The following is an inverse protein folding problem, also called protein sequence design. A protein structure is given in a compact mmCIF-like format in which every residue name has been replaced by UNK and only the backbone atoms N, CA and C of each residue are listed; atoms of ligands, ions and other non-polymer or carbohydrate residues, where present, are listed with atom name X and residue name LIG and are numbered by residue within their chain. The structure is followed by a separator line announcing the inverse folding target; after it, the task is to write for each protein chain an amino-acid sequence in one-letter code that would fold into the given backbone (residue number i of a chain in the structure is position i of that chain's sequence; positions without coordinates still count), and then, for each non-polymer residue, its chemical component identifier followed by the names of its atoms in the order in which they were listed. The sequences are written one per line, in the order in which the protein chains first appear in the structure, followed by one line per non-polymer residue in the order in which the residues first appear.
data_IF_508185215496
#
_entry.id   IF_508185215496
#
_cell.length_a   1.000
_cell.length_b   1.000
_cell.length_c   1.000
_cell.angle_alpha   90.00
_cell.angle_beta   90.00
_cell.angle_gamma   90.00
#
_symmetry.space_group_name_H-M   'P 1'
#
loop_
_entity.id
_entity.type
_entity.pdbx_description
1 polymer ?
#
# COMPACT_ATOMS: atom_id res chain seq x y z
N UNK A 1 -36.33 4.20 56.31
CA UNK A 1 -35.20 5.22 56.40
C UNK A 1 -33.94 4.09 55.90
N UNK A 2 -33.56 4.68 54.82
CA UNK A 2 -32.05 4.49 54.39
C UNK A 2 -31.52 5.07 53.26
N UNK A 3 -30.57 5.93 53.68
CA UNK A 3 -30.12 7.15 52.66
C UNK A 3 -29.20 5.96 51.20
N UNK A 4 -29.34 6.89 50.18
CA UNK A 4 -28.51 6.45 48.92
C UNK A 4 -26.98 6.84 49.08
N UNK A 5 -25.86 5.94 48.85
CA UNK A 5 -24.73 6.25 48.84
C UNK A 5 -24.45 5.85 47.51
N UNK A 6 -24.18 7.23 46.85
CA UNK A 6 -23.85 7.59 45.34
C UNK A 6 -22.29 7.34 45.18
N UNK A 7 -21.77 6.28 44.50
CA UNK A 7 -20.38 6.05 44.76
C UNK A 7 -19.72 6.60 42.83
N UNK A 8 -19.26 7.27 42.79
CA UNK A 8 -18.34 7.75 41.74
C UNK A 8 -17.42 6.90 41.15
N UNK A 9 -17.32 6.39 39.67
CA UNK A 9 -16.22 5.61 39.59
C UNK A 9 -15.53 6.18 38.45
N UNK A 10 -14.15 6.80 38.88
CA UNK A 10 -13.58 7.27 37.82
C UNK A 10 -12.89 6.93 37.26
N UNK A 11 -12.93 7.34 35.80
CA UNK A 11 -12.68 6.27 34.75
C UNK A 11 -10.84 7.12 34.92
N UNK A 12 -10.16 5.96 35.28
CA UNK A 12 -8.39 6.48 35.71
C UNK A 12 -8.00 5.92 33.61
N UNK A 13 -7.68 6.77 32.87
CA UNK A 13 -7.39 6.60 31.56
C UNK A 13 -5.69 6.26 31.84
N UNK A 14 -5.29 5.56 31.80
CA UNK A 14 -4.37 4.96 31.60
C UNK A 14 -2.91 5.15 30.83
N UNK A 15 -1.57 5.92 31.42
CA UNK A 15 -0.45 6.32 30.19
C UNK A 15 0.14 4.64 30.43
N UNK A 16 -0.07 3.68 29.84
CA UNK A 16 0.60 2.35 29.75
C UNK A 16 1.43 2.62 28.00
N UNK A 17 1.63 3.29 27.41
CA UNK A 17 2.51 3.46 26.31
C UNK A 17 4.02 3.83 26.30
N UNK A 18 4.64 4.10 27.47
CA UNK A 18 6.02 4.91 27.33
C UNK A 18 6.48 3.97 28.09
N UNK A 19 6.30 2.80 29.04
CA UNK A 19 7.39 2.22 30.09
C UNK A 19 7.72 0.76 28.94
N UNK A 20 7.08 0.31 27.98
CA UNK A 20 7.35 -0.87 27.48
C UNK A 20 8.23 -0.62 26.27
N UNK A 21 8.21 0.74 25.96
CA UNK A 21 8.77 0.68 24.68
C UNK A 21 10.32 1.19 25.27
N UNK A 22 10.73 1.43 26.44
CA UNK A 22 12.27 1.96 26.82
C UNK A 22 12.75 0.36 27.27
N UNK A 23 11.65 -0.38 27.69
CA UNK A 23 11.92 -2.22 28.11
C UNK A 23 12.63 -2.93 26.66
N UNK A 24 11.90 -2.56 25.77
CA UNK A 24 11.97 -3.41 24.62
C UNK A 24 13.45 -2.77 24.13
N UNK A 25 13.70 -1.08 23.67
CA UNK A 25 14.93 -0.79 23.56
C UNK A 25 16.20 -1.39 24.74
N UNK A 26 16.26 -1.44 25.43
CA UNK A 26 16.81 -2.24 26.58
C UNK A 26 17.54 -3.15 26.10
N UNK A 27 16.42 -4.66 26.19
CA UNK A 27 15.83 -5.31 25.79
C UNK A 27 17.48 -5.88 24.23
N UNK A 28 16.56 -5.31 23.29
CA UNK A 28 17.30 -5.22 21.80
C UNK A 28 18.78 -4.70 21.97
N UNK A 29 19.41 -3.60 22.70
CA UNK A 29 20.90 -3.29 23.65
C UNK A 29 21.43 -4.72 23.71
N UNK A 30 20.59 -5.14 24.68
CA UNK A 30 21.27 -6.53 25.09
C UNK A 30 21.13 -7.72 24.00
N UNK A 31 20.62 -8.21 23.69
CA UNK A 31 20.44 -8.96 22.74
C UNK A 31 21.49 -8.61 21.56
N UNK A 32 21.67 -7.55 20.95
CA UNK A 32 22.54 -7.02 20.10
C UNK A 32 24.46 -6.97 20.43
N UNK A 33 24.21 -7.15 22.00
CA UNK A 33 25.74 -7.40 22.26
C UNK A 33 26.11 -9.11 22.56
N UNK A 34 24.93 -9.47 22.39
CA UNK A 34 25.24 -11.35 22.64
C UNK A 34 25.54 -11.86 21.28
N UNK A 35 25.18 -10.85 20.53
CA UNK A 35 25.73 -10.84 18.71
C UNK A 35 27.20 -11.14 18.46
N UNK A 36 27.83 -10.91 19.87
CA UNK A 36 29.39 -11.07 19.66
C UNK A 36 29.56 -11.95 20.63
N UNK A 37 29.06 -12.94 21.46
CA UNK A 37 29.10 -14.18 22.37
C UNK A 37 30.22 -14.58 21.61
N UNK A 38 30.83 -15.07 23.11
CA UNK A 38 31.91 -16.46 22.43
C UNK A 38 31.21 -17.65 21.59
N UNK A 39 29.87 -18.34 22.99
CA UNK A 39 29.48 -19.74 21.65
C UNK A 39 28.41 -19.07 20.81
N UNK A 40 28.42 -20.40 19.95
CA UNK A 40 27.76 -20.24 19.03
C UNK A 40 26.27 -20.09 18.52
N UNK A 41 25.83 -20.93 19.87
CA UNK A 41 24.71 -20.82 20.53
C UNK A 41 23.97 -19.64 20.89
N UNK A 42 24.81 -18.96 21.77
CA UNK A 42 23.99 -17.67 22.71
C UNK A 42 23.87 -16.48 21.44
N UNK A 43 24.63 -16.73 20.34
CA UNK A 43 24.68 -15.90 18.96
C UNK A 43 23.55 -15.76 18.28
N UNK A 44 23.41 -17.04 18.12
CA UNK A 44 22.13 -18.19 17.18
C UNK A 44 20.71 -17.57 17.86
N UNK A 45 20.46 -17.93 19.96
CA UNK A 45 19.93 -17.43 20.20
C UNK A 45 19.13 -15.98 20.13
N UNK A 46 20.21 -15.05 20.48
CA UNK A 46 20.25 -13.57 20.19
C UNK A 46 19.61 -13.30 18.87
N UNK A 47 20.43 -13.84 17.58
CA UNK A 47 19.32 -13.68 16.18
C UNK A 47 18.20 -14.18 16.50
N UNK A 48 17.90 -15.39 16.83
CA UNK A 48 16.48 -15.58 16.48
C UNK A 48 15.62 -14.66 17.36
N UNK A 49 16.14 -14.26 18.89
CA UNK A 49 15.17 -13.66 19.42
C UNK A 49 14.98 -12.22 18.91
N UNK A 50 15.68 -11.62 18.19
CA UNK A 50 15.96 -10.79 17.58
C UNK A 50 14.78 -10.57 15.94
N UNK A 51 14.66 -11.57 15.81
CA UNK A 51 13.33 -11.48 14.63
C UNK A 51 12.44 -12.11 15.17
N UNK A 52 12.06 -12.95 16.84
CA UNK A 52 10.69 -13.19 17.01
C UNK A 52 10.12 -12.01 17.55
N UNK A 53 10.55 -10.98 18.48
CA UNK A 53 10.62 -9.57 18.26
C UNK A 53 9.61 -9.02 17.53
N UNK A 54 10.06 -9.32 15.87
CA UNK A 54 9.29 -8.61 14.87
C UNK A 54 9.61 -7.03 14.13
N UNK A 55 9.18 -6.33 13.44
CA UNK A 55 9.72 -5.53 12.47
C UNK A 55 9.81 -4.32 13.28
N UNK A 56 9.24 -4.17 14.68
CA UNK A 56 9.33 -2.82 15.56
C UNK A 56 10.85 -2.68 15.63
N UNK A 57 12.09 -4.06 16.12
CA UNK A 57 13.43 -4.12 16.28
C UNK A 57 13.99 -3.06 15.78
N UNK A 58 13.68 -2.71 14.20
CA UNK A 58 14.44 -2.21 13.63
C UNK A 58 14.90 -0.96 13.86
N UNK A 59 14.03 -0.21 13.63
CA UNK A 59 13.84 0.89 14.53
C UNK A 59 15.23 1.15 15.63
N UNK A 60 15.76 0.17 16.78
CA UNK A 60 15.99 0.13 17.93
C UNK A 60 17.65 -0.40 17.05
N UNK A 61 18.02 -0.96 15.77
CA UNK A 61 19.41 -1.65 15.76
C UNK A 61 20.51 -0.86 15.39
N UNK A 62 22.10 -0.66 15.71
CA UNK A 62 22.84 0.11 15.18
C UNK A 62 22.64 0.54 13.83
N UNK A 63 23.15 1.54 13.74
CA UNK A 63 23.49 1.01 11.90
C UNK A 63 24.68 0.62 11.57
N UNK A 64 24.78 0.32 9.98
CA UNK A 64 25.23 -0.51 9.46
C UNK A 64 26.94 -0.17 9.73
N UNK A 65 27.31 1.31 9.92
CA UNK A 65 28.76 1.92 9.85
C UNK A 65 29.42 1.93 11.36
N UNK A 66 28.66 1.51 12.31
CA UNK A 66 29.36 1.23 13.68
C UNK A 66 30.86 0.84 13.83
N UNK A 67 31.04 0.61 14.89
CA UNK A 67 32.56 -0.03 15.30
C UNK A 67 32.76 -1.49 15.79
N UNK A 68 31.17 -1.94 14.98
CA UNK A 68 31.21 -3.80 15.67
C UNK A 68 31.78 -4.16 14.55
N UNK A 69 31.96 -5.57 15.18
CA UNK A 69 32.66 -7.02 15.27
C UNK A 69 32.01 -7.14 13.74
N UNK A 70 33.13 -7.88 12.50
CA UNK A 70 32.77 -8.26 11.94
C UNK A 70 31.23 -9.60 11.62
N UNK A 71 31.69 -10.10 12.72
CA UNK A 71 30.55 -11.25 13.06
C UNK A 71 28.84 -10.54 13.44
N UNK A 72 29.24 -9.50 14.47
CA UNK A 72 27.91 -9.06 14.58
C UNK A 72 27.59 -8.37 13.41
N UNK A 73 28.33 -7.51 12.18
CA UNK A 73 27.76 -6.66 11.02
C UNK A 73 27.29 -8.02 10.17
N UNK A 74 27.85 -8.66 10.38
CA UNK A 74 26.80 -10.32 9.76
C UNK A 74 25.41 -10.79 9.99
N UNK A 75 25.43 -10.78 11.32
CA UNK A 75 24.49 -11.05 12.20
C UNK A 75 23.39 -9.83 11.76
N UNK A 76 23.52 -8.83 11.65
CA UNK A 76 22.95 -7.72 12.40
C UNK A 76 22.15 -7.32 10.42
N UNK A 77 22.56 -7.44 9.44
CA UNK A 77 22.70 -7.77 7.95
C UNK A 77 21.08 -8.55 7.87
N UNK A 78 21.83 -10.12 8.37
CA UNK A 78 20.57 -11.20 7.94
C UNK A 78 19.23 -10.85 9.10
N UNK A 79 19.24 -10.39 10.27
CA UNK A 79 18.40 -9.71 11.09
C UNK A 79 17.36 -8.67 10.56
N UNK A 80 18.03 -7.48 10.10
CA UNK A 80 17.77 -6.54 8.93
C UNK A 80 16.79 -7.01 7.74
N UNK A 81 17.58 -7.81 7.35
CA UNK A 81 16.79 -8.75 5.88
C UNK A 81 15.76 -9.46 6.32
N UNK A 82 15.33 -10.45 7.45
CA UNK A 82 14.17 -11.33 7.68
C UNK A 82 13.29 -9.88 8.10
N UNK A 83 13.77 -9.07 9.19
CA UNK A 83 12.76 -8.32 9.70
C UNK A 83 11.96 -7.50 8.50
N UNK A 84 12.82 -7.03 8.05
CA UNK A 84 12.25 -6.56 6.45
C UNK A 84 11.23 -7.04 5.64
N UNK A 85 11.85 -8.49 5.15
CA UNK A 85 10.93 -9.24 4.72
C UNK A 85 9.24 -9.66 5.76
N UNK A 86 9.63 -9.48 6.76
CA UNK A 86 8.66 -9.70 7.48
C UNK A 86 7.52 -8.27 7.96
N UNK A 87 7.93 -7.22 7.86
CA UNK A 87 7.23 -5.79 7.33
C UNK A 87 6.69 -5.65 6.29
N UNK A 88 7.48 -6.22 4.81
CA UNK A 88 6.85 -6.28 3.61
C UNK A 88 5.58 -7.23 3.73
N UNK A 89 5.78 -8.72 4.31
CA UNK A 89 4.87 -9.52 4.15
C UNK A 89 3.35 -9.27 5.28
N UNK A 90 3.52 -8.11 5.99
CA UNK A 90 2.23 -7.45 6.90
C UNK A 90 1.50 -6.60 6.35
N UNK A 91 2.80 -5.55 5.24
CA UNK A 91 2.30 -4.33 4.86
C UNK A 91 1.36 -4.96 3.38
N UNK A 92 2.03 -6.04 2.87
CA UNK A 92 1.52 -6.94 1.48
C UNK A 92 0.15 -7.67 2.02
N UNK A 93 -0.27 -7.77 3.30
CA UNK A 93 -1.52 -8.97 4.11
C UNK A 93 -2.74 -7.93 3.61
N UNK A 94 -3.74 -8.70 3.09
CA UNK A 94 -5.11 -8.27 2.76
C UNK A 94 -5.51 -7.84 4.56
N UNK A 95 -6.77 -7.19 4.36
CA UNK A 95 -7.48 -7.05 5.33
C UNK A 95 -8.89 -8.29 5.45
N UNK A 96 -8.99 -8.26 6.66
CA UNK A 96 -10.05 -9.29 6.94
C UNK A 96 -11.38 -8.77 7.70
N UNK A 97 -12.44 -9.01 7.72
CA UNK A 97 -13.93 -8.81 7.37
C UNK A 97 -14.32 -9.96 8.98
N UNK A 98 -14.93 -9.69 10.09
CA UNK A 98 -15.68 -10.19 11.10
C UNK A 98 -17.00 -9.87 11.37
N UNK A 99 -17.84 -10.40 10.79
CA UNK A 99 -19.23 -9.69 11.16
C UNK A 99 -19.86 -11.00 10.99
N UNK A 100 -21.32 -10.83 11.86
CA UNK A 100 -22.40 -12.10 11.82
C UNK A 100 -23.42 -10.84 12.55
N UNK A 101 -24.29 -11.76 11.35
CA UNK A 101 -26.18 -10.99 12.05
C UNK A 101 -26.97 -11.54 10.70
N UNK A 102 -28.03 -11.33 11.37
CA UNK A 102 -29.12 -11.93 10.62
C UNK A 102 -29.56 -10.30 10.13
N UNK A 103 -30.29 -10.84 8.47
CA UNK A 103 -31.11 -9.27 8.23
C UNK A 103 -30.51 -7.91 8.07
N UNK A 104 -29.24 -7.58 8.25
CA UNK A 104 -28.53 -6.63 8.03
C UNK A 104 -28.56 -5.91 6.64
N UNK A 105 -28.83 -4.46 7.70
CA UNK A 105 -29.01 -3.65 5.94
C UNK A 105 -27.60 -3.17 5.27
N UNK A 106 -27.66 -3.67 4.14
CA UNK A 106 -26.25 -3.53 2.92
C UNK A 106 -25.63 -2.11 4.03
N UNK A 107 -26.29 -0.93 3.83
CA UNK A 107 -25.32 0.27 4.56
C UNK A 107 -24.52 0.11 6.25
N UNK A 108 -25.09 -0.73 6.76
CA UNK A 108 -24.95 -1.27 8.05
C UNK A 108 -23.88 -2.14 7.77
N UNK A 109 -23.64 -2.83 6.85
CA UNK A 109 -22.51 -3.83 6.28
C UNK A 109 -21.30 -3.44 6.00
N UNK A 110 -21.43 -2.20 4.98
CA UNK A 110 -20.99 -1.44 4.30
C UNK A 110 -19.94 -0.73 5.56
N UNK A 111 -20.89 -0.06 6.25
CA UNK A 111 -20.11 0.57 7.76
C UNK A 111 -19.22 -0.11 8.21
N UNK A 112 -19.40 -1.19 8.43
CA UNK A 112 -18.73 -2.19 9.30
C UNK A 112 -17.82 -3.02 8.93
N UNK A 113 -17.80 -2.94 7.56
CA UNK A 113 -16.44 -3.28 6.59
C UNK A 113 -15.77 -2.01 6.68
N UNK A 114 -16.11 -0.53 6.15
CA UNK A 114 -14.71 0.20 6.17
C UNK A 114 -14.19 0.76 7.87
N UNK A 115 -15.00 0.39 8.66
CA UNK A 115 -14.73 0.38 10.33
C UNK A 115 -13.78 -0.72 10.62
N UNK A 116 -13.53 -1.61 10.10
CA UNK A 116 -12.71 -2.98 10.28
C UNK A 116 -11.34 -2.43 9.61
N UNK A 117 -11.98 -2.70 8.46
CA UNK A 117 -10.93 -2.60 7.32
C UNK A 117 -9.75 -1.39 7.28
N UNK A 118 -10.66 0.02 7.35
CA UNK A 118 -10.23 1.23 6.84
C UNK A 118 -10.28 1.87 5.15
N UNK A 119 -11.12 0.65 4.79
CA UNK A 119 -11.20 0.76 3.31
C UNK A 119 -12.74 1.42 2.45
N UNK A 120 -12.38 2.61 2.41
CA UNK A 120 -13.55 3.88 1.97
C UNK A 120 -14.44 3.40 0.64
N UNK A 121 -15.82 3.56 1.25
CA UNK A 121 -16.82 2.47 0.24
C UNK A 121 -17.78 3.72 0.23
N UNK A 122 -17.70 4.15 -0.93
CA UNK A 122 -18.83 5.22 -1.29
C UNK A 122 -20.08 4.77 -2.06
N UNK A 123 -21.10 4.31 -1.80
CA UNK A 123 -22.02 4.55 -2.60
C UNK A 123 -22.82 5.08 -3.80
N UNK A 124 -22.16 5.10 -5.12
CA UNK A 124 -22.83 6.03 -5.80
C UNK A 124 -24.40 5.46 -6.75
N UNK A 125 -25.19 6.47 -6.18
CA UNK A 125 -26.42 6.12 -7.32
C UNK A 125 -26.10 7.09 -8.65
N UNK A 126 -25.60 6.27 -9.32
CA UNK A 126 -24.16 6.39 -10.55
C UNK A 126 -25.41 7.61 -11.73
N UNK A 127 -24.70 8.59 -11.75
CA UNK A 127 -25.59 9.54 -12.09
C UNK A 127 -27.20 9.58 -11.86
N UNK A 128 -28.25 9.93 -12.86
CA UNK A 128 -29.46 10.14 -13.28
C UNK A 128 -30.14 8.87 -12.96
N UNK A 129 -29.11 7.84 -11.96
CA UNK A 129 -30.02 6.31 -12.08
C UNK A 129 -30.82 6.24 -10.61
N UNK A 130 -32.09 4.96 -11.02
CA UNK A 130 -32.79 5.19 -9.43
C UNK A 130 -32.03 4.87 -8.42
N UNK A 131 -32.25 5.24 -7.11
CA UNK A 131 -31.43 4.89 -5.71
C UNK A 131 -31.03 3.21 -5.77
N UNK A 132 -29.94 2.80 -5.07
CA UNK A 132 -30.13 1.66 -4.89
C UNK A 132 -31.13 1.04 -4.01
N UNK A 133 -31.64 -0.23 -4.37
CA UNK A 133 -33.34 -0.57 -3.37
C UNK A 133 -32.60 -1.07 -1.66
N UNK A 134 -33.15 -0.94 -0.93
CA UNK A 134 -32.53 -1.49 0.58
C UNK A 134 -32.81 -2.64 0.17
N UNK A 135 -31.79 -3.20 0.53
CA UNK A 135 -31.14 -4.64 0.63
C UNK A 135 -31.08 -5.18 1.95
N UNK A 136 -31.54 -6.30 2.74
CA UNK A 136 -31.21 -7.04 3.85
C UNK A 136 -30.84 -7.89 3.30
N UNK A 137 -29.03 -8.74 4.07
CA UNK A 137 -28.53 -10.02 4.12
C UNK A 137 -28.28 -10.36 5.70
N UNK A 138 -28.20 -11.70 5.56
CA UNK A 138 -27.71 -12.62 6.59
C UNK A 138 -26.40 -13.06 6.11
N UNK A 139 -25.63 -12.53 7.27
CA UNK A 139 -23.69 -12.74 6.90
C UNK A 139 -23.43 -13.24 8.40
N UNK A 140 -22.16 -14.73 7.92
CA UNK A 140 -21.30 -14.93 9.23
C UNK A 140 -19.88 -14.95 8.47
N UNK A 141 -19.19 -14.09 8.60
CA UNK A 141 -17.59 -13.79 8.13
C UNK A 141 -16.93 -13.58 9.97
N UNK A 142 -15.18 -14.96 9.76
CA UNK A 142 -14.77 -14.47 10.77
C UNK A 142 -13.49 -14.80 9.93
N UNK A 143 -12.66 -14.09 10.11
CA UNK A 143 -11.51 -12.96 9.47
C UNK A 143 -11.36 -13.61 7.95
N UNK A 144 -12.40 -12.93 7.13
CA UNK A 144 -12.66 -13.29 5.92
C UNK A 144 -11.73 -12.59 4.85
N UNK A 145 -11.34 -12.91 4.32
CA UNK A 145 -10.21 -11.89 3.40
C UNK A 145 -11.47 -10.76 2.26
N UNK A 146 -10.86 -9.61 2.90
CA UNK A 146 -11.60 -8.32 1.93
C UNK A 146 -12.48 -8.84 0.52
N UNK A 147 -11.14 -9.27 -0.60
CA UNK A 147 -11.32 -9.00 -1.67
C UNK A 147 -12.86 -10.12 -2.27
N UNK A 148 -12.58 -11.38 -1.87
CA UNK A 148 -13.42 -12.07 -2.05
C UNK A 148 -14.70 -11.97 -1.48
N UNK A 149 -14.94 -11.71 -0.38
CA UNK A 149 -15.85 -11.18 0.77
C UNK A 149 -16.86 -10.05 0.06
N UNK A 150 -15.89 -8.78 -0.44
CA UNK A 150 -16.86 -7.95 -0.69
C UNK A 150 -17.18 -8.19 -1.97
N UNK A 151 -16.25 -9.29 -3.11
CA UNK A 151 -17.29 -9.66 -4.10
C UNK A 151 -18.51 -10.50 -3.71
N UNK A 152 -18.85 -11.20 -3.09
CA UNK A 152 -19.53 -12.14 -2.53
C UNK A 152 -20.80 -11.20 -2.14
N UNK A 153 -20.37 -10.13 -1.42
CA UNK A 153 -21.75 -9.10 -1.07
C UNK A 153 -22.31 -8.75 -2.37
N UNK A 154 -21.01 -8.10 -3.15
CA UNK A 154 -22.17 -7.22 -4.24
C UNK A 154 -22.50 -8.38 -5.67
N UNK A 155 -22.65 -9.18 -5.08
CA UNK A 155 -22.53 -10.10 -6.59
C UNK A 155 -24.36 -10.87 -5.80
N UNK A 156 -24.32 -10.88 -4.28
CA UNK A 156 -25.39 -11.49 -3.87
C UNK A 156 -26.68 -10.17 -4.03
N UNK A 157 -26.22 -8.74 -4.17
CA UNK A 157 -27.08 -7.88 -3.76
C UNK A 157 -27.22 -7.31 -5.06
N UNK A 158 -26.35 -7.89 -6.40
CA UNK A 158 -26.99 -6.94 -8.29
C UNK A 158 -25.86 -6.14 -8.36
N UNK A 159 -24.85 -5.87 -7.13
CA UNK A 159 -23.94 -4.75 -7.24
C UNK A 159 -22.87 -4.60 -7.92
N UNK A 160 -21.64 -3.73 -8.41
CA UNK A 160 -20.48 -3.72 -8.96
C UNK A 160 -19.79 -2.39 -8.68
N UNK A 161 -18.65 -2.44 -8.68
CA UNK A 161 -17.71 -1.35 -8.62
C UNK A 161 -17.08 -0.49 -9.63
N UNK A 162 -16.85 0.53 -9.72
CA UNK A 162 -16.05 1.24 -10.56
C UNK A 162 -14.76 1.67 -9.77
N UNK A 163 -13.73 1.24 -10.16
CA UNK A 163 -12.12 1.33 -9.46
C UNK A 163 -11.13 2.39 -9.78
N UNK A 164 -11.91 3.48 -10.79
CA UNK A 164 -11.19 4.65 -11.32
C UNK A 164 -11.92 5.82 -10.49
N UNK A 165 -12.24 5.71 -9.38
CA UNK A 165 -12.66 6.72 -8.87
C UNK A 165 -11.44 7.98 -8.28
N UNK A 166 -11.60 9.49 -8.70
CA UNK A 166 -10.64 9.69 -7.82
C UNK A 166 -10.47 10.06 -6.25
N UNK A 167 -11.47 9.96 -5.34
CA UNK A 167 -11.05 10.08 -4.27
C UNK A 167 -10.51 9.04 -3.31
N UNK A 168 -10.51 7.57 -4.40
CA UNK A 168 -9.30 6.22 -3.43
C UNK A 168 -10.84 5.81 -2.86
N UNK A 169 -11.81 5.72 -3.09
CA UNK A 169 -13.16 5.22 -2.71
C UNK A 169 -13.51 3.84 -3.54
N UNK A 170 -13.97 2.73 -2.94
CA UNK A 170 -14.85 2.05 -3.67
C UNK A 170 -15.94 2.35 -3.86
N UNK A 171 -16.05 2.98 -5.79
CA UNK A 171 -17.39 3.04 -6.10
C UNK A 171 -18.36 2.37 -6.33
N UNK A 172 -19.45 1.52 -5.68
CA UNK A 172 -20.53 1.22 -5.58
C UNK A 172 -21.73 1.51 -6.80
N UNK A 173 -21.91 0.48 -7.62
CA UNK A 173 -23.19 0.82 -8.53
C UNK A 173 -23.88 -0.47 -8.75
N UNK A 174 -24.91 -0.54 -9.46
CA UNK A 174 -25.78 -1.47 -9.51
C UNK A 174 -25.17 -1.99 -11.06
N UNK A 175 -24.83 -3.58 -10.35
CA UNK A 175 -24.80 -4.18 -12.15
C UNK A 175 -25.33 -3.90 -12.92
N UNK A 176 -25.03 -3.80 -14.32
CA UNK A 176 -25.59 -3.85 -15.19
C UNK A 176 -26.64 -5.57 -15.24
N UNK A 177 -27.29 -5.49 -16.58
CA UNK A 177 -28.34 -7.47 -16.50
C UNK A 177 -27.33 -7.97 -17.58
N UNK A 178 -26.94 -9.03 -16.97
CA UNK A 178 -25.86 -10.14 -18.01
C UNK A 178 -24.77 -9.96 -17.18
N UNK A 179 -24.32 -9.05 -16.01
CA UNK A 179 -22.96 -9.45 -15.22
C UNK A 179 -22.40 -10.45 -15.39
N UNK A 180 -21.41 -10.48 -15.35
CA UNK A 180 -20.62 -11.81 -14.38
C UNK A 180 -20.64 -11.74 -12.96
N UNK A 181 -20.38 -12.97 -12.75
CA UNK A 181 -20.36 -12.98 -11.15
C UNK A 181 -18.88 -12.22 -10.88
N UNK A 182 -18.57 -11.36 -10.08
CA UNK A 182 -17.35 -10.62 -9.96
C UNK A 182 -16.41 -11.74 -9.18
N UNK A 183 -16.84 -12.54 -8.51
CA UNK A 183 -16.64 -13.41 -7.56
C UNK A 183 -15.70 -14.44 -8.48
N UNK A 184 -16.72 -14.93 -9.60
CA UNK A 184 -16.31 -16.18 -10.38
C UNK A 184 -15.18 -15.63 -11.46
N UNK A 185 -15.33 -14.46 -11.51
CA UNK A 185 -14.03 -14.14 -12.90
C UNK A 185 -13.28 -13.17 -12.01
N UNK A 186 -12.70 -13.54 -10.76
CA UNK A 186 -11.34 -13.15 -10.13
C UNK A 186 -10.41 -14.22 -9.52
N UNK A 187 -9.11 -13.50 -9.40
CA UNK A 187 -8.12 -13.93 -8.56
C UNK A 187 -7.42 -12.93 -7.73
N UNK A 188 -7.55 -13.40 -6.29
CA UNK A 188 -7.08 -12.46 -5.35
C UNK A 188 -5.39 -13.07 -4.42
N UNK A 189 -5.31 -11.99 -4.26
CA UNK A 189 -3.36 -11.98 -3.69
C UNK A 189 -3.46 -11.09 -2.79
N UNK A 190 -3.11 -11.12 -1.45
CA UNK A 190 -2.87 -10.16 -0.65
C UNK A 190 -4.08 -8.80 -0.78
N UNK A 191 -3.87 -7.57 -0.75
CA UNK A 191 -4.83 -6.63 -1.07
C UNK A 191 -5.26 -6.55 -2.69
N UNK A 192 -4.89 -7.60 -3.53
CA UNK A 192 -4.78 -7.18 -4.90
C UNK A 192 -6.17 -7.81 -5.15
N UNK A 193 -7.57 -7.59 -6.11
CA UNK A 193 -8.19 -8.52 -7.13
C UNK A 193 -7.91 -8.59 -8.84
N UNK A 194 -7.40 -8.75 -9.13
CA UNK A 194 -6.80 -9.65 -10.64
C UNK A 194 -8.51 -10.16 -10.92
N UNK A 195 -9.21 -9.40 -12.67
CA UNK A 195 -10.14 -9.99 -13.01
C UNK A 195 -9.95 -9.62 -14.61
N UNK A 196 -9.79 -10.75 -15.56
CA UNK A 196 -9.70 -10.48 -17.06
C UNK A 196 -11.17 -9.77 -17.48
N UNK A 197 -10.71 -8.74 -17.88
CA UNK A 197 -11.34 -7.20 -18.09
C UNK A 197 -12.00 -7.72 -19.85
N UNK A 198 -11.33 -8.25 -20.68
CA UNK A 198 -11.14 -8.11 -22.09
C UNK A 198 -10.45 -9.02 -22.73
N UNK A 199 -10.46 -9.43 -24.00
CA UNK A 199 -9.88 -10.11 -24.50
C UNK A 199 -9.90 -10.00 -25.86
N UNK A 200 -8.61 -9.32 -27.11
CA UNK A 200 -9.17 -9.07 -28.23
C UNK A 200 -8.32 -9.66 -29.28
N UNK A 201 -9.06 -9.92 -30.23
CA UNK A 201 -8.02 -10.46 -31.06
C UNK A 201 -8.20 -9.83 -32.39
N UNK A 202 -7.11 -9.50 -33.13
CA UNK A 202 -6.96 -8.84 -34.68
C UNK A 202 -6.33 -9.70 -35.59
N UNK A 203 -6.59 -9.15 -36.92
CA UNK A 203 -6.08 -9.94 -38.11
C UNK A 203 -5.55 -8.45 -38.82
N UNK A 204 -4.38 -8.63 -39.19
CA UNK A 204 -3.66 -7.66 -40.34
C UNK A 204 -4.16 -7.91 -42.03
N UNK A 205 -4.94 -7.67 -42.70
CA UNK A 205 -4.89 -7.69 -43.64
C UNK A 205 -3.86 -7.39 -44.96
N UNK A 206 -2.88 -6.84 -44.20
CA UNK A 206 -2.25 -6.51 -45.37
C UNK A 206 -0.92 -7.21 -44.83
N UNK A 207 -0.79 -7.94 -43.46
CA UNK A 207 0.00 -9.19 -43.55
C UNK A 207 -0.24 -10.44 -42.76
N UNK A 208 -0.69 -11.34 -43.66
CA UNK A 208 -0.95 -12.49 -43.17
C UNK A 208 -0.78 -13.21 -42.05
N UNK A 209 0.59 -12.98 -41.63
CA UNK A 209 1.12 -13.32 -40.75
C UNK A 209 1.11 -12.36 -39.14
N UNK A 210 0.41 -11.41 -39.30
CA UNK A 210 0.71 -10.54 -38.47
C UNK A 210 -1.21 -10.69 -37.65
N UNK A 211 -1.63 -11.72 -37.14
CA UNK A 211 -2.70 -12.30 -36.18
C UNK A 211 -2.09 -11.59 -34.67
N UNK A 212 -2.68 -10.91 -33.85
CA UNK A 212 -2.44 -10.04 -32.30
C UNK A 212 -3.68 -10.85 -31.84
N UNK A 213 -3.22 -11.60 -30.55
CA UNK A 213 -4.11 -11.63 -29.08
C UNK A 213 -3.41 -10.93 -27.88
N UNK A 214 -4.55 -10.09 -27.06
CA UNK A 214 -4.43 -9.79 -26.47
C UNK A 214 -5.44 -10.20 -25.02
N UNK A 215 -4.89 -9.95 -23.67
CA UNK A 215 -5.51 -10.09 -22.47
C UNK A 215 -5.45 -8.84 -21.74
N UNK A 216 -6.56 -8.14 -21.36
CA UNK A 216 -6.39 -7.11 -20.49
C UNK A 216 -6.94 -7.42 -19.02
N UNK A 217 -6.28 -7.48 -17.83
CA UNK A 217 -6.68 -7.89 -16.58
C UNK A 217 -6.56 -6.45 -15.94
N UNK A 218 -8.09 -6.30 -15.46
CA UNK A 218 -8.28 -5.19 -14.38
C UNK A 218 -7.36 -5.76 -13.17
N UNK A 219 -6.28 -5.03 -12.79
CA UNK A 219 -5.72 -5.13 -10.78
C UNK A 219 -6.23 -3.77 -9.92
N UNK A 220 -7.23 -4.22 -9.74
CA UNK A 220 -7.79 -3.46 -8.41
C UNK A 220 -6.83 -3.67 -7.06
N UNK A 221 -6.67 -2.79 -6.36
CA UNK A 221 -6.36 -3.15 -4.79
C UNK A 221 -7.15 -2.50 -3.69
N UNK A 222 -7.21 -2.78 -2.45
CA UNK A 222 -7.71 -2.24 -1.33
C UNK A 222 -7.34 -0.56 -1.06
N UNK A 223 -8.36 0.59 -1.12
CA UNK A 223 -7.96 1.78 -0.79
C UNK A 223 -7.15 2.03 0.17
N UNK A 224 -7.07 1.39 1.32
CA UNK A 224 -6.37 1.47 2.45
C UNK A 224 -4.19 1.05 1.50
N UNK A 225 -4.65 0.54 0.88
CA UNK A 225 -2.99 0.10 0.22
C UNK A 225 -2.56 1.01 -0.22
N UNK A 226 -1.04 1.09 -0.13
CA UNK A 226 -0.55 2.14 -1.01
C UNK A 226 0.81 1.88 -2.22
N UNK A 227 0.47 1.51 -3.18
CA UNK A 227 1.04 0.86 -3.70
C UNK A 227 1.86 2.32 -4.61
N UNK A 228 3.51 2.52 -4.88
CA UNK A 228 4.36 2.95 -5.45
C UNK A 228 4.39 2.95 -6.99
N UNK A 229 4.55 1.98 -7.70
CA UNK A 229 4.26 1.33 -8.76
C UNK A 229 4.58 -0.67 -9.07
N UNK A 230 3.65 -0.34 -9.97
CA UNK A 230 3.35 -1.99 -9.97
C UNK A 230 4.34 -2.53 -11.06
N UNK A 231 4.49 -3.93 -10.93
CA UNK A 231 5.87 -4.41 -12.45
C UNK A 231 5.62 -5.75 -13.05
N UNK A 232 5.09 -6.22 -13.70
CA UNK A 232 4.64 -7.26 -14.65
C UNK A 232 5.96 -7.82 -15.26
N UNK A 233 6.57 -8.77 -14.80
CA UNK A 233 7.48 -9.54 -15.75
C UNK A 233 7.22 -10.52 -16.66
N UNK A 234 7.09 -10.39 -17.87
CA UNK A 234 6.34 -11.70 -18.76
C UNK A 234 6.84 -12.57 -19.27
N UNK A 235 8.40 -12.81 -18.35
CA UNK A 235 8.82 -14.42 -18.21
C UNK A 235 8.15 -15.13 -17.27
N UNK A 236 7.20 -14.12 -16.34
CA UNK A 236 6.78 -15.05 -14.87
C UNK A 236 5.31 -15.12 -15.45
N UNK A 237 4.93 -15.10 -17.12
CA UNK A 237 3.26 -15.21 -17.20
C UNK A 237 3.41 -16.70 -17.96
N UNK A 238 2.74 -17.77 -17.49
CA UNK A 238 2.02 -18.99 -17.97
C UNK A 238 1.32 -19.01 -19.00
N UNK A 239 0.71 -19.35 -19.93
CA UNK A 239 -0.81 -19.28 -20.56
C UNK A 239 -0.85 -20.67 -21.70
N UNK A 240 -1.67 -21.54 -21.19
CA UNK A 240 -1.81 -22.49 -21.81
C UNK A 240 -3.31 -22.63 -22.39
N UNK A 241 -3.62 -23.54 -23.70
CA UNK A 241 -4.59 -23.70 -24.20
C UNK A 241 -5.63 -24.69 -23.72
N UNK A 242 -6.86 -25.47 -24.30
CA UNK A 242 -7.59 -26.69 -23.58
C UNK A 242 -6.69 -28.17 -23.79
N UNK A 243 -5.75 -27.95 -24.74
CA UNK A 243 -4.99 -28.93 -24.52
C UNK A 243 -3.31 -29.24 -24.42
N UNK A 244 -3.22 -28.33 -23.13
CA UNK A 244 -2.15 -28.18 -22.47
C UNK A 244 -0.58 -27.49 -23.38
N UNK A 245 -1.19 -27.05 -24.64
CA UNK A 245 0.03 -26.06 -25.31
C UNK A 245 0.33 -25.21 -24.70
N UNK A 246 1.76 -24.72 -24.60
CA UNK A 246 1.71 -23.08 -24.43
C UNK A 246 1.25 -22.44 -25.29
N UNK A 247 0.71 -20.65 -25.09
CA UNK A 247 0.48 -19.90 -25.59
C UNK A 247 1.72 -18.73 -25.61
N UNK A 248 3.04 -18.47 -26.07
CA UNK A 248 3.91 -18.16 -26.09
C UNK A 248 3.46 -16.08 -25.54
N UNK A 249 3.83 -15.72 -24.88
CA UNK A 249 3.54 -14.21 -24.54
C UNK A 249 4.58 -13.10 -25.75
N UNK A 250 4.01 -12.54 -26.30
CA UNK A 250 4.83 -11.51 -27.27
C UNK A 250 5.55 -10.55 -26.36
N UNK A 251 6.97 -10.65 -26.53
CA UNK A 251 8.12 -10.01 -25.86
C UNK A 251 8.04 -10.98 -24.27
N UNK A 252 8.04 -12.24 -24.17
CA UNK A 252 8.45 -12.58 -22.93
C UNK A 252 9.45 -11.99 -22.12
N UNK A 253 10.53 -11.07 -22.52
CA UNK A 253 11.80 -10.84 -21.49
C UNK A 253 11.56 -9.44 -21.19
N UNK A 254 10.20 -8.47 -21.73
CA UNK A 254 10.12 -7.55 -20.83
C UNK A 254 9.87 -7.63 -19.49
N UNK A 255 9.90 -6.47 -18.70
CA UNK A 255 9.18 -6.01 -17.28
C UNK A 255 8.69 -4.91 -17.62
N UNK A 256 7.33 -4.74 -17.98
CA UNK A 256 6.15 -3.61 -18.11
C UNK A 256 6.02 -2.71 -16.47
N UNK A 257 6.74 -1.92 -16.65
CA UNK A 257 6.55 -1.13 -15.00
C UNK A 257 4.76 0.05 -15.87
N UNK A 258 3.71 -0.52 -14.73
CA UNK A 258 3.06 0.11 -14.98
C UNK A 258 2.83 1.40 -13.26
N UNK A 259 2.91 2.35 -14.23
CA UNK A 259 2.42 3.82 -13.06
C UNK A 259 1.47 3.70 -12.27
N UNK A 260 1.36 3.97 -11.20
CA UNK A 260 0.48 4.08 -10.03
C UNK A 260 0.10 5.37 -9.90
N UNK A 261 -1.22 6.04 -9.95
CA UNK A 261 -1.24 7.43 -9.64
C UNK A 261 -1.69 7.43 -7.64
N UNK A 262 -2.04 8.15 -7.11
CA UNK A 262 -2.20 8.59 -6.00
C UNK A 262 -3.78 8.35 -5.61
N UNK A 263 -4.55 9.12 -6.04
CA UNK A 263 -6.20 8.83 -6.09
C UNK A 263 -6.30 7.20 -6.72
N UNK A 264 -5.90 6.26 -7.66
CA UNK A 264 -6.45 5.41 -8.08
C UNK A 264 -6.52 4.38 -7.16
N UNK A 265 -7.50 3.50 -7.26
CA UNK A 265 -7.48 1.75 -6.82
C UNK A 265 -7.50 0.46 -7.28
N UNK A 266 -7.24 0.86 -8.81
CA UNK A 266 -6.99 -0.07 -10.06
C UNK A 266 -6.41 0.59 -10.99
N UNK A 267 -6.02 -0.49 -11.67
CA UNK A 267 -4.90 -0.16 -13.24
C UNK A 267 -5.60 -1.40 -14.22
N UNK A 268 -4.90 -1.11 -15.30
CA UNK A 268 -5.30 -2.16 -16.89
C UNK A 268 -4.12 -2.80 -17.17
N UNK A 269 -3.74 -4.11 -16.70
CA UNK A 269 -2.36 -4.59 -17.74
C UNK A 269 -2.97 -5.76 -18.55
N UNK A 270 -2.40 -5.25 -20.11
CA UNK A 270 -2.43 -5.66 -21.43
C UNK A 270 -1.37 -6.85 -21.39
N UNK A 271 -1.52 -8.10 -21.42
CA UNK A 271 -0.91 -8.94 -21.70
C UNK A 271 -1.04 -10.02 -23.59
N UNK A 272 0.64 -9.28 -24.17
CA UNK A 272 -0.14 -9.60 -25.87
C UNK A 272 0.26 -11.09 -25.31
N UNK A 273 -0.11 -11.55 -26.16
CA UNK A 273 -0.32 -13.45 -26.28
C UNK A 273 -0.03 -13.67 -28.01
N UNK A 274 0.55 -14.34 -28.34
CA UNK A 274 0.80 -15.07 -30.06
C UNK A 274 -1.05 -15.47 -30.13
N UNK A 275 -1.50 -15.31 -31.45
CA UNK A 275 -2.67 -15.60 -31.72
C UNK A 275 -2.71 -17.08 -31.93
N UNK A 276 -3.09 -17.60 -31.00
CA UNK A 276 -3.68 -19.31 -31.79
C UNK A 276 -4.22 -19.75 -32.88
N UNK A 277 -4.01 -20.64 -33.29
CA UNK A 277 -4.81 -21.05 -34.68
C UNK A 277 -5.99 -21.12 -34.22
N UNK A 278 -7.23 -20.90 -35.00
CA UNK A 278 -8.70 -21.31 -34.51
C UNK A 278 -9.64 -22.09 -34.11
N UNK A 279 -8.81 -23.34 -33.91
CA UNK A 279 -9.10 -24.91 -33.25
C UNK A 279 -8.89 -24.78 -32.04
N UNK A 280 -8.47 -23.56 -31.51
CA UNK A 280 -8.59 -23.30 -29.95
C UNK A 280 -8.97 -22.02 -29.90
N UNK A 281 -10.15 -22.95 -28.81
CA UNK A 281 -11.04 -22.24 -28.16
C UNK A 281 -11.06 -21.11 -27.01
N UNK A 282 -10.51 -21.86 -25.95
CA UNK A 282 -10.03 -20.96 -25.08
C UNK A 282 -8.24 -20.77 -24.55
N UNK A 283 -8.49 -20.06 -23.47
CA UNK A 283 -7.41 -20.43 -22.84
C UNK A 283 -7.43 -21.02 -21.20
N UNK A 284 -7.05 -21.92 -21.44
CA UNK A 284 -7.14 -22.81 -20.20
C UNK A 284 -6.82 -22.47 -19.08
N UNK A 285 -5.40 -22.14 -18.69
CA UNK A 285 -4.75 -21.30 -18.08
C UNK A 285 -4.22 -20.42 -18.19
N UNK A 286 -3.56 -19.50 -17.41
CA UNK A 286 -3.14 -18.18 -17.41
C UNK A 286 -2.62 -18.17 -15.75
N UNK A 287 -1.21 -17.78 -15.57
CA UNK A 287 -0.69 -17.45 -13.99
C UNK A 287 0.44 -16.70 -14.54
N UNK A 288 0.45 -15.32 -13.62
CA UNK A 288 1.28 -14.67 -13.23
C UNK A 288 1.93 -14.23 -11.98
N UNK A 289 2.85 -13.15 -11.70
CA UNK A 289 3.21 -12.69 -10.72
C UNK A 289 3.08 -11.26 -11.00
N UNK A 290 2.85 -10.49 -9.89
CA UNK A 290 2.99 -9.03 -9.76
C UNK A 290 3.72 -8.36 -8.76
N UNK A 291 4.47 -8.09 -9.19
CA UNK A 291 5.63 -7.04 -8.32
C UNK A 291 4.80 -5.77 -7.84
N UNK A 292 5.05 -5.63 -6.85
CA UNK A 292 4.48 -4.24 -6.16
C UNK A 292 5.81 -3.87 -5.56
N UNK A 293 6.21 -2.63 -5.69
CA UNK A 293 6.65 -1.33 -4.44
C UNK A 293 5.64 -0.54 -3.67
N UNK A 294 6.00 -0.67 -2.72
CA UNK A 294 4.64 0.03 -1.90
C UNK A 294 5.69 0.65 -0.92
N UNK A 295 4.24 1.67 0.01
CA UNK A 295 4.82 2.59 1.10
C UNK A 295 4.68 1.50 2.08
N UNK A 296 6.01 1.39 3.20
CA UNK A 296 6.02 1.12 4.86
C UNK A 296 5.24 2.00 5.44
N UNK A 297 5.13 1.83 6.57
CA UNK A 297 4.53 2.50 7.64
C UNK A 297 4.99 4.02 7.55
N UNK A 298 4.02 5.03 7.68
CA UNK A 298 3.97 6.25 7.80
C UNK A 298 4.74 7.00 9.03
N UNK A 299 5.48 8.12 8.54
CA UNK A 299 6.38 8.61 10.21
C UNK A 299 5.85 10.30 9.43
N UNK A 300 5.87 10.80 10.92
CA UNK A 300 5.59 12.26 11.03
C UNK A 300 6.90 13.14 11.35
N UNK A 301 7.20 13.98 10.87
CA UNK A 301 8.28 14.57 11.50
C UNK A 301 7.86 16.67 11.22
N UNK A 302 8.42 16.52 12.77
CA UNK A 302 7.59 18.02 13.29
C UNK A 302 8.98 18.71 13.38
N UNK A 303 9.01 20.05 12.63
CA UNK A 303 9.88 21.25 13.26
C UNK A 303 9.27 22.47 13.65
N UNK A 304 9.99 23.61 14.69
CA UNK A 304 9.62 24.17 15.16
C UNK A 304 10.15 25.06 14.20
N UNK A 305 9.09 26.29 13.90
CA UNK A 305 9.50 27.43 13.11
C UNK A 305 9.16 28.93 13.88
N UNK A 306 10.86 29.66 13.73
CA UNK A 306 11.21 29.88 12.98
C UNK A 306 13.04 29.29 12.89
N UNK A 307 13.04 28.31 13.42
CA UNK A 307 14.44 27.83 13.38
C UNK A 307 15.17 27.46 12.41
N UNK A 308 15.84 28.08 11.28
CA UNK A 308 16.88 28.12 10.07
C UNK A 308 17.97 27.37 10.29
N UNK A 309 17.98 26.54 9.41
CA UNK A 309 19.13 25.58 9.09
C UNK A 309 19.48 24.30 9.45
N UNK A 310 18.96 23.32 9.11
CA UNK A 310 19.15 21.92 8.81
C UNK A 310 19.48 21.16 10.36
N UNK A 311 17.97 21.65 10.69
CA UNK A 311 17.26 20.26 11.73
C UNK A 311 16.95 19.15 11.15
N UNK A 312 17.29 18.41 11.62
CA UNK A 312 16.72 16.95 10.83
C UNK A 312 16.75 16.05 12.34
N UNK A 313 15.76 15.00 11.31
CA UNK A 313 14.86 14.23 12.35
C UNK A 313 14.94 13.05 11.39
N UNK A 314 15.15 11.65 12.06
CA UNK A 314 15.26 10.54 11.82
C UNK A 314 13.65 9.69 12.60
N UNK A 315 13.36 8.99 11.84
CA UNK A 315 12.10 7.71 12.16
C UNK A 315 12.44 6.41 11.38
N UNK A 316 13.35 5.51 11.82
CA UNK A 316 13.19 4.50 11.09
C UNK A 316 14.06 4.53 10.26
N UNK A 317 13.64 4.06 8.98
CA UNK A 317 15.02 4.05 7.60
C UNK A 317 14.53 5.14 6.69
N UNK A 318 13.75 6.40 7.45
CA UNK A 318 14.01 7.89 6.43
C UNK A 318 14.11 8.89 7.58
N UNK A 319 14.79 9.91 7.22
CA UNK A 319 15.69 11.11 7.83
C UNK A 319 15.15 12.05 7.34
N UNK A 320 14.87 13.28 7.59
CA UNK A 320 14.08 14.27 7.00
C UNK A 320 14.81 15.81 7.47
N UNK A 321 15.29 16.35 6.63
CA UNK A 321 16.25 17.62 6.99
C UNK A 321 15.55 19.06 6.63
N UNK A 322 15.20 19.48 7.11
CA UNK A 322 14.94 20.74 7.10
C UNK A 322 15.87 22.00 6.60
N UNK A 323 16.31 21.98 5.41
CA UNK A 323 17.14 22.56 4.44
C UNK A 323 17.34 23.95 5.04
N UNK A 324 15.62 24.58 4.40
CA UNK A 324 16.15 26.45 4.16
C UNK A 324 14.13 26.39 4.72
N UNK A 325 14.09 27.52 5.64
CA UNK A 325 13.04 28.40 5.49
C UNK A 325 12.85 29.84 5.27
N UNK A 326 12.34 30.12 4.17
CA UNK A 326 12.48 31.86 3.57
C UNK A 326 11.13 32.62 2.99
N UNK A 327 10.89 33.46 3.11
CA UNK A 327 10.23 34.22 2.77
C UNK A 327 9.96 35.18 1.81
N UNK A 328 8.89 34.76 0.50
CA UNK A 328 9.45 35.53 -0.55
C UNK A 328 8.34 36.05 -1.03
N UNK A 329 8.21 37.45 -0.80
CA UNK A 329 7.30 38.60 -1.02
C UNK A 329 6.27 37.57 -0.14
N UNK A 330 5.05 37.52 -0.08
CA UNK A 330 3.86 37.09 0.76
C UNK A 330 3.65 35.50 0.33
N UNK A 331 4.66 35.06 0.15
CA UNK A 331 5.04 33.56 0.43
C UNK A 331 6.14 33.11 0.97
N UNK A 332 5.62 31.69 1.72
CA UNK A 332 6.86 31.01 2.94
C UNK A 332 7.36 29.91 2.30
N UNK A 333 9.20 29.69 1.91
CA UNK A 333 9.23 28.95 0.86
C UNK A 333 9.84 27.84 2.18
N UNK A 334 9.71 26.37 2.33
CA UNK A 334 10.32 25.73 3.56
C UNK A 334 10.90 24.26 2.62
N UNK A 335 12.05 24.45 2.49
CA UNK A 335 12.59 23.01 1.80
C UNK A 335 13.07 22.37 2.46
N UNK A 336 12.77 20.63 2.53
CA UNK A 336 13.03 19.86 3.15
C UNK A 336 14.26 18.83 1.94
N UNK A 337 14.75 18.07 2.66
CA UNK A 337 15.43 16.84 1.85
C UNK A 337 14.68 15.37 2.58
N UNK A 338 14.58 14.42 2.02
CA UNK A 338 14.04 13.18 2.45
C UNK A 338 14.49 12.49 2.06
N UNK A 339 15.62 11.68 3.18
CA UNK A 339 16.17 10.24 2.70
C UNK A 339 16.06 8.95 3.18
N UNK A 340 15.51 8.63 2.51
CA UNK A 340 16.14 6.86 2.65
C UNK A 340 16.98 5.86 2.60
N UNK A 341 16.88 5.37 3.86
CA UNK A 341 18.21 4.17 3.93
C UNK A 341 18.30 3.28 2.50
N UNK A 342 17.19 3.08 2.20
CA UNK A 342 17.12 2.21 0.87
C UNK A 342 15.69 2.46 0.30
N UNK A 343 15.62 3.29 -0.82
CA UNK A 343 14.52 3.67 -1.63
C UNK A 343 13.71 2.19 -2.54
N UNK A 344 14.83 1.50 -2.89
CA UNK A 344 14.67 0.69 -3.93
C UNK A 344 14.07 0.97 -5.43
N UNK A 345 14.51 2.20 -5.84
CA UNK A 345 14.35 2.71 -7.06
C UNK A 345 12.92 3.59 -7.32
N UNK A 346 12.05 3.25 -5.66
CA UNK A 346 11.39 4.52 -5.66
C UNK A 346 11.03 5.99 -5.89
N UNK A 347 11.95 6.16 -5.65
CA UNK A 347 12.41 7.87 -6.06
C UNK A 347 13.01 7.99 -7.83
N UNK A 348 12.92 6.96 -8.63
CA UNK A 348 12.63 7.11 -10.09
C UNK A 348 11.92 8.38 -10.36
N UNK A 349 12.48 9.20 -11.51
CA UNK A 349 11.67 10.46 -11.52
C UNK A 349 10.45 10.72 -12.18
N UNK A 350 10.12 9.33 -12.94
CA UNK A 350 8.73 9.19 -13.88
C UNK A 350 7.58 8.58 -12.31
N UNK A 351 8.25 8.47 -11.41
CA UNK A 351 7.48 8.04 -9.66
C UNK A 351 7.12 9.21 -9.05
N UNK A 352 5.69 9.66 -9.12
CA UNK A 352 5.61 10.94 -8.21
C UNK A 352 4.76 10.78 -7.19
N UNK A 353 5.33 10.00 -5.99
CA UNK A 353 4.21 9.34 -4.84
C UNK A 353 4.92 10.51 -3.69
N UNK A 354 6.25 10.73 -3.68
CA UNK A 354 6.87 11.36 -2.86
C UNK A 354 6.50 12.88 -3.09
N UNK A 355 5.61 13.15 -3.66
CA UNK A 355 4.93 14.88 -4.08
C UNK A 355 3.59 14.89 -3.23
N UNK A 356 3.28 13.47 -3.24
CA UNK A 356 1.57 13.86 -3.07
C UNK A 356 1.86 13.30 -1.37
N UNK A 357 2.86 13.40 -0.57
CA UNK A 357 2.91 13.35 0.85
C UNK A 357 2.74 14.52 1.55
N UNK A 358 1.79 14.39 2.77
CA UNK A 358 1.33 15.25 3.52
C UNK A 358 2.27 16.16 4.18
N UNK A 359 1.68 17.52 3.66
CA UNK A 359 2.93 18.52 4.30
C UNK A 359 2.26 19.51 4.36
N UNK A 360 2.20 20.38 5.76
CA UNK A 360 1.10 21.32 6.51
C UNK A 360 2.06 21.88 7.56
N UNK A 361 1.37 23.29 7.58
CA UNK A 361 2.17 24.41 8.52
C UNK A 361 0.59 23.82 10.17
N UNK A 362 1.39 24.03 10.90
CA UNK A 362 0.31 24.12 12.04
C UNK A 362 0.70 25.79 12.97
N UNK A 363 -0.21 26.60 12.88
CA UNK A 363 -0.31 27.67 13.56
C UNK A 363 -0.08 27.57 15.39
N UNK A 364 0.27 28.52 16.02
CA UNK A 364 -0.04 29.03 17.56
C UNK A 364 -1.32 28.37 18.02
N UNK A 365 -2.12 28.60 17.12
CA UNK A 365 -3.85 28.38 17.46
C UNK A 365 -4.29 27.17 17.21
N UNK A 366 -3.20 26.65 16.76
CA UNK A 366 -3.43 25.54 16.24
C UNK A 366 -4.10 24.91 15.08
N UNK A 367 -4.41 25.70 13.95
CA UNK A 367 -4.27 25.98 12.66
C UNK A 367 -4.12 25.04 12.06
N UNK A 368 -4.55 24.22 10.97
CA UNK A 368 -3.50 23.23 10.13
C UNK A 368 -3.78 24.53 8.55
N UNK A 369 -2.59 24.82 7.68
CA UNK A 369 -2.60 25.61 6.29
C UNK A 369 -1.52 24.77 5.84
N UNK A 370 -2.91 24.02 4.85
CA UNK A 370 -2.03 23.59 3.36
C UNK A 370 -0.71 24.23 2.84
N UNK A 371 0.10 24.03 2.45
CA UNK A 371 1.07 24.01 0.79
C UNK A 371 0.07 24.63 -0.03
N UNK A 372 0.29 25.41 -1.56
CA UNK A 372 -0.19 25.94 -2.37
C UNK A 372 0.25 25.33 -3.55
N UNK A 373 1.87 25.26 -3.70
CA UNK A 373 2.59 24.60 -4.70
C UNK A 373 3.44 24.19 -3.89
N UNK A 374 4.29 23.14 -4.30
CA UNK A 374 5.89 22.63 -4.35
C UNK A 374 6.33 22.92 -5.94
N UNK A 375 8.10 22.70 -5.54
CA UNK A 375 9.25 22.65 -6.28
C UNK A 375 10.05 21.33 -6.01
N UNK A 376 10.06 20.18 -7.13
CA UNK A 376 11.54 19.53 -6.95
C UNK A 376 12.83 20.10 -6.84
N UNK A 377 13.76 20.11 -5.84
CA UNK A 377 14.59 21.33 -5.96
C UNK A 377 16.39 19.90 -5.62
N UNK A 378 15.79 18.54 -6.04
CA UNK A 378 16.57 17.71 -5.87
C UNK A 378 15.91 16.28 -6.15
N UNK A 379 17.11 15.60 -7.00
CA UNK A 379 16.49 13.91 -7.12
C UNK A 379 17.66 13.41 -6.92
N UNK A 380 17.87 12.03 -5.97
CA UNK A 380 18.83 11.40 -6.34
C UNK A 380 18.50 9.61 -6.61
N UNK A 381 18.91 8.80 -6.48
CA UNK A 381 18.43 7.59 -5.76
C UNK A 381 18.06 7.11 -4.50
N UNK A 382 18.49 8.13 -3.19
CA UNK A 382 17.72 7.34 -2.08
C UNK A 382 17.10 8.82 -1.81
N UNK A 383 17.16 10.29 -2.48
CA UNK A 383 17.10 10.87 -1.88
C UNK A 383 15.98 11.98 -2.64
N UNK A 384 14.91 12.88 -1.91
CA UNK A 384 14.17 13.95 -2.50
C UNK A 384 14.70 15.11 -2.07
N UNK A 385 14.64 16.17 -2.25
CA UNK A 385 14.44 17.65 -1.91
C UNK A 385 13.27 17.99 -2.62
N UNK A 386 12.43 18.81 -1.63
CA UNK A 386 10.98 19.60 -1.86
C UNK A 386 11.18 20.61 -1.39
N UNK A 387 10.84 21.52 -1.76
CA UNK A 387 10.43 23.32 -1.84
C UNK A 387 8.96 23.34 -1.55
N UNK A 388 8.36 23.16 -0.58
CA UNK A 388 7.01 23.93 0.05
C UNK A 388 6.77 25.22 0.14
N UNK A 389 5.44 25.64 -0.77
CA UNK A 389 5.18 26.95 -0.47
C UNK A 389 3.80 27.49 0.16
N UNK A 390 3.61 28.26 1.36
CA UNK A 390 2.67 28.51 1.50
C UNK A 390 2.14 30.05 1.83
N UNK A 391 0.59 30.16 1.71
CA UNK A 391 0.16 31.41 1.73
C UNK A 391 -0.28 31.58 2.92
N UNK A 392 0.68 32.40 3.74
CA UNK A 392 0.39 33.09 5.20
C UNK A 392 0.74 34.41 5.63
N UNK A 393 0.00 35.35 5.58
CA UNK A 393 0.36 36.52 6.38
C UNK A 393 0.84 36.75 7.26
N UNK A 394 2.28 37.56 8.04
CA UNK A 394 2.93 37.67 9.13
C UNK A 394 4.39 36.77 9.08
N UNK A 395 4.71 36.45 10.02
CA UNK A 395 6.08 35.46 9.95
C UNK A 395 5.68 34.05 10.82
N UNK A 396 6.53 33.37 10.26
CA UNK A 396 6.51 31.71 11.32
C UNK A 396 6.90 31.60 12.80
N UNK A 397 6.59 32.73 13.74
CA UNK A 397 7.06 32.45 14.86
C UNK A 397 5.93 31.53 15.96
N UNK A 398 6.54 30.14 16.51
CA UNK A 398 5.63 29.74 17.05
C UNK A 398 5.31 28.18 16.12
N UNK A 399 4.66 28.83 14.57
CA UNK A 399 4.52 27.89 13.51
C UNK A 399 5.11 26.23 13.79
N UNK A 400 4.54 24.91 13.72
CA UNK A 400 5.12 24.14 13.11
C UNK A 400 5.10 23.72 11.84
N UNK A 401 6.00 22.62 10.89
CA UNK A 401 6.18 22.44 9.88
C UNK A 401 6.02 20.90 9.85
N UNK A 402 4.92 20.22 9.62
CA UNK A 402 4.47 18.82 9.48
C UNK A 402 4.82 18.31 8.33
N UNK A 403 5.68 17.01 8.32
CA UNK A 403 5.86 16.47 6.89
C UNK A 403 5.76 15.01 7.70
N UNK A 404 4.62 14.31 6.45
CA UNK A 404 4.38 12.92 6.62
C UNK A 404 5.38 12.08 5.35
N UNK A 405 5.87 11.18 5.63
CA UNK A 405 6.09 10.05 4.28
C UNK A 405 6.32 9.11 5.13
N UNK A 406 6.44 7.65 4.18
CA UNK A 406 6.51 6.30 4.61
C UNK A 406 8.29 6.11 4.96
N UNK A 407 8.18 5.22 6.03
CA UNK A 407 9.69 5.20 6.64
C UNK A 407 10.18 4.06 6.08
N UNK A 408 9.92 3.46 5.00
CA UNK A 408 10.27 2.56 4.55
C UNK A 408 10.01 2.08 2.97
N UNK A 409 10.51 1.79 1.91
CA UNK A 409 9.86 1.17 0.92
C UNK A 409 9.67 -0.29 1.12
N UNK A 410 9.07 -0.84 0.60
CA UNK A 410 8.83 -2.33 0.40
C UNK A 410 8.51 -3.11 -0.55
N UNK A 411 9.02 -3.95 -1.25
CA UNK A 411 8.73 -4.98 -2.32
C UNK A 411 7.89 -6.42 -1.70
N UNK A 412 7.07 -6.08 -2.39
CA UNK A 412 6.61 -8.21 -2.45
C UNK A 412 5.81 -8.26 -3.99
N UNK A 413 5.81 -9.81 -4.08
CA UNK A 413 5.22 -10.78 -5.05
C UNK A 413 3.44 -10.95 -5.08
N UNK A 414 3.06 -11.01 -5.57
CA UNK A 414 1.60 -11.31 -5.56
C UNK A 414 0.99 -12.12 -7.12
N UNK A 415 0.56 -13.56 -6.82
CA UNK A 415 0.47 -14.83 -7.50
C UNK A 415 -0.86 -14.84 -8.41
N UNK A 416 -1.41 -14.46 -9.48
CA UNK A 416 -2.51 -14.69 -9.80
C UNK A 416 -2.80 -15.71 -10.96
N UNK A 417 -3.89 -16.36 -10.73
CA UNK A 417 -4.32 -17.08 -12.03
C UNK A 417 -5.69 -17.15 -12.17
N UNK A 418 -5.67 -17.54 -13.61
CA UNK A 418 -6.97 -17.60 -14.28
C UNK A 418 -7.47 -18.68 -14.95
N UNK A 419 -8.40 -19.28 -14.99
CA UNK A 419 -9.08 -20.52 -15.53
C UNK A 419 -9.98 -20.31 -16.97
N UNK A 420 -10.22 -21.26 -17.95
CA UNK A 420 -11.29 -21.10 -18.77
C UNK A 420 -11.60 -19.57 -19.17
N UNK A 421 -10.57 -18.78 -19.95
CA UNK A 421 -10.86 -17.44 -20.42
C UNK A 421 -11.50 -18.19 -21.95
N UNK A 422 -12.45 -17.57 -22.49
CA UNK A 422 -12.96 -18.06 -23.95
C UNK A 422 -12.39 -17.34 -24.43
N UNK A 423 -11.88 -17.73 -25.87
CA UNK A 423 -11.82 -16.85 -27.05
C UNK A 423 -12.44 -16.58 -27.85
N UNK A 424 -12.15 -15.21 -29.02
CA UNK A 424 -13.51 -14.30 -29.73
C UNK A 424 -13.58 -15.52 -31.24
#
# INVERSE_FOLDING_TARGET
MLQAVMMLLGSVVGQAAPVAADELQIEVRRLVRQLDARELVDREAAEKTLIEKGPKVLDLLPPDGGTASAEVKLRLGRIRVQLQKQQAAAAAAESEITLKGERLALDEIFRSIEAQTGNKIAVSAGGQGPAIAPVRLTVDYSNAPFWPTFDEILDRTGLTLYSFAPDRSLQVSRARDGAISRRANAAYSGPFRFAPARIDASRDLRTARDSSLALTIEVAWEPRFRPISLQQRMSEIEVSDERGKPLPVVTGEAILEIPVSAEAIGTEIRIPIEAPPRSVEKIAQLRGALRALMQGKSETFTFELPKAEKSEQRAAGVRVILEQVRKNRDVWEIRITARFDDAAGALASHRTWVYDNPARLITPSGEEIPFHAFDSVRQTENEVGVAYFFGIEGDLQGCKFVYETASSVLSASFDYQFSDIRLP
#
